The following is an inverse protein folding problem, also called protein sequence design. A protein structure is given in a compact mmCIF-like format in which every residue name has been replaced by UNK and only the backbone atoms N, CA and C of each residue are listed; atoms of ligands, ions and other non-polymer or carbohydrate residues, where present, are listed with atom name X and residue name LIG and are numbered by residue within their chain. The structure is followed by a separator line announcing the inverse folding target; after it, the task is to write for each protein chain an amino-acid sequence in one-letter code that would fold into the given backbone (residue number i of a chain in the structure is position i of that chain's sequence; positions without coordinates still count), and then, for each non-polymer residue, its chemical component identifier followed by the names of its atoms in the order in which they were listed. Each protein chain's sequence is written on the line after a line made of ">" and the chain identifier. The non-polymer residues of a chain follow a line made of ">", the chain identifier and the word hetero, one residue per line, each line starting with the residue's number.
data_IF_285111542771
#
_entry.id   IF_285111542771
#
_cell.length_a   1.000
_cell.length_b   1.000
_cell.length_c   1.000
_cell.angle_alpha   90.00
_cell.angle_beta   90.00
_cell.angle_gamma   90.00
#
_symmetry.space_group_name_H-M   'P 1'
#
loop_
_entity.id
_entity.type
_entity.pdbx_description
1 polymer ?
#
# COMPACT_ATOMS: atom_id res chain seq x y z
N UNK A 1 -30.76 -25.35 63.65
CA UNK A 1 -30.14 -23.80 62.82
C UNK A 1 -29.17 -24.79 61.92
N UNK A 2 -29.44 -24.89 60.63
CA UNK A 2 -28.61 -25.93 59.76
C UNK A 2 -26.98 -25.00 58.78
N UNK A 3 -26.02 -25.47 59.47
CA UNK A 3 -24.99 -25.19 58.75
C UNK A 3 -24.78 -25.24 57.34
N UNK A 4 -24.88 -24.77 56.01
CA UNK A 4 -25.02 -25.03 54.91
C UNK A 4 -23.83 -24.85 54.26
N UNK A 5 -23.38 -26.27 54.24
CA UNK A 5 -21.93 -26.86 53.20
C UNK A 5 -21.54 -25.98 52.19
N UNK A 6 -21.07 -24.88 51.59
CA UNK A 6 -21.04 -24.38 50.64
C UNK A 6 -20.01 -24.77 49.66
N UNK A 7 -20.54 -26.08 48.88
CA UNK A 7 -18.93 -26.65 47.78
C UNK A 7 -18.68 -25.38 46.57
N UNK A 8 -17.39 -25.41 47.42
CA UNK A 8 -16.94 -24.28 46.01
C UNK A 8 -16.17 -25.17 44.87
N UNK A 9 -16.73 -24.32 43.90
CA UNK A 9 -16.81 -25.05 42.62
C UNK A 9 -15.28 -24.75 42.03
N UNK A 10 -14.40 -26.21 42.23
CA UNK A 10 -13.59 -26.34 41.29
C UNK A 10 -13.53 -25.47 40.14
N UNK A 11 -12.29 -24.00 40.09
CA UNK A 11 -12.39 -23.58 38.73
C UNK A 11 -11.24 -24.49 38.01
N UNK A 12 -11.52 -24.75 36.69
CA UNK A 12 -10.62 -25.77 36.29
C UNK A 12 -9.83 -24.28 35.21
N UNK A 13 -8.73 -24.59 35.95
CA UNK A 13 -7.14 -23.64 35.24
C UNK A 13 -7.48 -23.91 34.04
N UNK A 14 -6.73 -23.23 32.71
CA UNK A 14 -6.10 -23.47 31.26
C UNK A 14 -4.45 -24.29 31.95
N UNK A 15 -4.20 -25.59 31.69
CA UNK A 15 -2.80 -26.08 31.31
C UNK A 15 -1.61 -25.48 30.92
N UNK A 16 -0.70 -25.52 31.39
CA UNK A 16 1.00 -24.80 30.64
C UNK A 16 0.73 -25.95 29.35
N UNK A 17 0.26 -27.39 29.17
CA UNK A 17 0.95 -27.87 28.15
C UNK A 17 -0.46 -27.40 27.32
N UNK A 18 -1.46 -27.13 27.45
CA UNK A 18 -2.82 -26.40 26.55
C UNK A 18 -1.82 -25.00 25.67
N UNK A 19 -1.18 -24.48 26.60
CA UNK A 19 -0.51 -22.98 26.22
C UNK A 19 0.64 -23.90 25.10
N UNK A 20 1.05 -24.36 25.06
CA UNK A 20 2.40 -24.83 24.85
C UNK A 20 2.43 -25.23 23.38
N UNK A 21 1.20 -26.21 23.39
CA UNK A 21 0.66 -27.36 22.04
C UNK A 21 0.74 -26.07 21.14
N UNK A 22 -0.38 -24.95 21.67
CA UNK A 22 -0.92 -23.98 20.78
C UNK A 22 -0.07 -23.01 20.26
N UNK A 23 0.94 -22.33 21.45
CA UNK A 23 1.79 -21.53 20.29
C UNK A 23 3.27 -22.24 19.26
N UNK A 24 3.15 -23.69 19.82
CA UNK A 24 3.98 -24.37 18.73
C UNK A 24 3.53 -24.12 17.51
N UNK A 25 2.09 -24.64 17.08
CA UNK A 25 1.44 -24.55 16.17
C UNK A 25 1.22 -23.24 15.67
N UNK A 26 0.59 -22.27 16.56
CA UNK A 26 0.87 -21.07 16.18
C UNK A 26 2.45 -20.61 15.05
N UNK A 27 4.05 -20.93 15.83
CA UNK A 27 5.06 -21.32 15.07
C UNK A 27 5.14 -21.57 13.45
N UNK A 28 4.28 -22.53 13.89
CA UNK A 28 4.56 -23.02 12.51
C UNK A 28 4.28 -22.55 11.39
N UNK A 29 2.90 -22.21 11.37
CA UNK A 29 1.73 -21.71 11.01
C UNK A 29 2.55 -20.11 10.54
N UNK A 30 3.32 -19.35 11.32
CA UNK A 30 3.35 -18.07 11.26
C UNK A 30 4.93 -18.49 10.44
N UNK A 31 5.69 -19.15 10.42
CA UNK A 31 6.78 -19.07 9.31
C UNK A 31 6.29 -19.22 7.92
N UNK A 32 5.23 -19.88 7.42
CA UNK A 32 4.90 -20.03 6.11
C UNK A 32 4.21 -18.43 5.91
N UNK A 33 3.21 -18.07 6.66
CA UNK A 33 2.45 -17.06 6.29
C UNK A 33 3.57 -15.63 6.42
N UNK A 34 4.07 -15.47 7.17
CA UNK A 34 4.76 -14.30 7.20
C UNK A 34 5.69 -13.22 5.94
N UNK A 35 5.80 -14.63 4.87
CA UNK A 35 6.68 -14.26 3.75
C UNK A 35 5.53 -14.30 2.64
N UNK A 36 4.86 -14.96 2.76
CA UNK A 36 3.87 -14.58 1.97
C UNK A 36 2.76 -13.96 1.81
N UNK A 37 2.21 -13.19 3.20
CA UNK A 37 1.55 -11.97 3.66
C UNK A 37 2.22 -10.96 3.11
N UNK A 38 3.81 -10.96 3.14
CA UNK A 38 4.65 -9.77 2.82
C UNK A 38 4.20 -9.28 1.18
N UNK A 39 4.62 -10.74 0.44
CA UNK A 39 4.61 -10.62 -0.97
C UNK A 39 3.55 -10.09 -1.54
N UNK A 40 2.02 -10.83 -1.04
CA UNK A 40 1.12 -10.40 -0.88
C UNK A 40 0.65 -9.03 -0.88
N UNK A 41 1.38 -8.21 -0.07
CA UNK A 41 1.11 -6.98 0.74
C UNK A 41 2.21 -5.79 -0.73
N UNK A 42 2.72 -6.00 -0.75
CA UNK A 42 3.93 -5.43 -1.75
C UNK A 42 3.38 -5.16 -3.24
N UNK A 43 2.83 -7.11 -3.81
CA UNK A 43 1.83 -6.85 -5.13
C UNK A 43 0.83 -5.81 -4.80
N UNK A 44 -0.07 -5.97 -3.87
CA UNK A 44 -1.55 -4.78 -3.91
C UNK A 44 -0.99 -3.39 -3.86
N UNK A 45 0.45 -3.00 -2.86
CA UNK A 45 0.77 -2.04 -2.85
C UNK A 45 1.48 -1.05 -4.46
N UNK A 46 1.80 -1.78 -5.43
CA UNK A 46 2.58 -1.91 -6.31
C UNK A 46 1.31 -1.62 -7.60
N UNK A 47 0.02 -2.67 -7.30
CA UNK A 47 -1.28 -2.72 -8.33
C UNK A 47 -1.57 -0.95 -7.83
N UNK A 48 -2.05 -0.84 -6.71
CA UNK A 48 -1.97 0.21 -5.95
C UNK A 48 -1.94 1.80 -7.13
N UNK A 49 -0.46 1.99 -6.75
CA UNK A 49 0.54 2.81 -6.96
C UNK A 49 0.64 3.17 -8.64
N UNK A 50 0.33 1.94 -9.52
CA UNK A 50 0.10 1.92 -10.42
C UNK A 50 -1.11 2.70 -11.53
N UNK A 51 -2.12 2.09 -10.56
CA UNK A 51 -3.46 2.40 -10.76
C UNK A 51 -3.47 4.11 -10.53
N UNK A 52 -3.03 4.83 -9.13
CA UNK A 52 -2.72 6.12 -8.91
C UNK A 52 -1.98 6.83 -10.55
N UNK A 53 -0.61 6.18 -11.09
CA UNK A 53 -0.13 6.62 -11.89
C UNK A 53 -0.69 7.07 -13.26
N UNK A 54 -1.56 5.68 -13.60
CA UNK A 54 -2.76 5.73 -14.76
C UNK A 54 -3.46 6.88 -14.89
N UNK A 55 -4.54 7.30 -13.36
CA UNK A 55 -5.10 8.27 -12.86
C UNK A 55 -4.45 9.37 -13.54
N UNK A 56 -3.40 10.06 -12.80
CA UNK A 56 -2.94 11.24 -13.37
C UNK A 56 -2.51 10.71 -14.46
N UNK A 57 -2.11 9.71 -14.98
CA UNK A 57 -1.55 10.29 -16.93
C UNK A 57 -2.86 10.66 -17.48
N UNK A 58 -3.82 10.04 -17.26
CA UNK A 58 -4.89 10.32 -17.76
C UNK A 58 -5.94 12.00 -17.68
N UNK A 59 -5.56 11.88 -16.64
CA UNK A 59 -5.75 13.85 -15.69
C UNK A 59 -5.01 14.47 -16.77
N UNK A 60 -3.59 14.31 -16.84
CA UNK A 60 -2.80 15.24 -17.41
C UNK A 60 -3.22 15.13 -19.12
N UNK A 61 -3.27 14.62 -19.51
CA UNK A 61 -3.88 14.11 -20.76
C UNK A 61 -5.26 15.41 -21.06
N UNK A 62 -6.22 15.11 -20.23
CA UNK A 62 -7.19 15.86 -20.04
C UNK A 62 -7.03 17.52 -20.16
N UNK A 63 -5.48 17.52 -18.68
CA UNK A 63 -5.20 19.27 -19.44
C UNK A 63 -4.28 19.61 -20.19
N UNK A 64 -3.76 19.00 -21.14
CA UNK A 64 -3.04 19.22 -22.13
C UNK A 64 -4.43 19.42 -23.72
N UNK A 65 -5.62 18.77 -23.19
CA UNK A 65 -6.68 18.92 -24.34
C UNK A 65 -7.10 20.24 -24.04
N UNK A 66 -7.06 20.74 -22.86
CA UNK A 66 -8.16 21.98 -22.27
C UNK A 66 -7.00 23.06 -22.47
N UNK A 67 -5.83 23.00 -22.15
CA UNK A 67 -4.27 23.67 -22.94
C UNK A 67 -3.57 23.18 -24.16
N UNK A 68 -3.52 23.45 -24.97
CA UNK A 68 -2.83 22.63 -26.20
C UNK A 68 -1.51 23.48 -26.28
N UNK A 69 -1.55 24.96 -26.04
CA UNK A 69 -0.15 25.46 -25.96
C UNK A 69 0.67 25.13 -24.68
N UNK A 70 0.38 24.28 -24.01
CA UNK A 70 0.65 24.17 -22.79
C UNK A 70 2.20 24.07 -22.43
N UNK A 71 3.33 24.30 -22.23
CA UNK A 71 4.44 23.81 -22.02
C UNK A 71 5.33 22.93 -20.68
N UNK A 72 3.94 23.18 -19.77
CA UNK A 72 4.15 23.10 -18.60
C UNK A 72 3.09 23.04 -17.62
N UNK A 73 2.96 22.28 -16.61
CA UNK A 73 1.83 21.79 -15.91
C UNK A 73 1.76 23.00 -14.60
N UNK A 74 1.07 23.79 -14.37
CA UNK A 74 0.68 23.95 -13.21
C UNK A 74 -0.05 22.95 -12.44
N UNK A 75 0.89 22.66 -11.16
CA UNK A 75 0.58 21.55 -10.55
C UNK A 75 -0.88 22.14 -9.27
N UNK A 76 -0.98 23.54 -8.68
CA UNK A 76 -1.85 24.14 -8.32
C UNK A 76 -2.88 23.97 -9.38
N UNK A 77 -2.93 23.67 -10.18
CA UNK A 77 -4.32 24.11 -11.19
C UNK A 77 -4.52 22.60 -11.58
N UNK A 78 -3.58 21.68 -12.00
CA UNK A 78 -3.95 20.48 -11.52
C UNK A 78 -4.72 19.66 -10.50
N UNK A 79 -3.88 19.77 -9.45
CA UNK A 79 -4.31 19.46 -8.43
C UNK A 79 -5.82 20.04 -8.16
N UNK A 80 -7.06 20.96 -9.18
CA UNK A 80 -8.07 21.01 -8.76
C UNK A 80 -8.72 20.28 -9.42
N UNK A 81 -8.38 19.47 -10.76
CA UNK A 81 -9.05 18.46 -11.42
C UNK A 81 -9.63 17.26 -10.84
N UNK A 82 -9.06 16.93 -9.57
CA UNK A 82 -9.67 16.21 -8.53
C UNK A 82 -10.54 17.14 -7.48
N UNK A 83 -11.36 15.57 -7.59
CA UNK A 83 -12.42 15.92 -6.71
C UNK A 83 -11.97 15.31 -4.90
N UNK A 84 -11.04 16.12 -4.49
CA UNK A 84 -10.50 15.98 -3.15
C UNK A 84 -9.12 15.90 -3.37
N UNK A 85 -8.55 15.88 -2.23
CA UNK A 85 -6.53 14.87 -2.28
C UNK A 85 -6.40 14.32 -3.38
N UNK A 86 -5.05 14.75 -4.59
CA UNK A 86 -4.61 14.03 -5.37
C UNK A 86 -4.20 12.41 -4.59
N UNK A 87 -4.06 11.76 -5.36
CA UNK A 87 -3.80 9.80 -4.94
C UNK A 87 -2.41 10.71 -4.85
N UNK A 88 -2.02 10.30 -3.42
CA UNK A 88 -0.42 9.81 -3.14
C UNK A 88 0.21 8.41 -3.89
N UNK A 89 1.48 9.24 -3.92
CA UNK A 89 2.47 7.90 -4.24
C UNK A 89 2.75 6.95 -3.19
N UNK A 90 2.71 5.36 -3.59
CA UNK A 90 3.01 4.61 -2.44
C UNK A 90 4.45 4.18 -2.43
N UNK A 91 5.57 5.12 -3.46
CA UNK A 91 6.84 4.73 -3.82
C UNK A 91 7.36 5.53 -4.24
N UNK A 92 8.64 5.95 -4.03
CA UNK A 92 9.51 7.28 -4.80
C UNK A 92 9.84 6.88 -5.70
N UNK A 93 10.93 7.70 -6.65
CA UNK A 93 10.98 7.16 -7.75
C UNK A 93 12.32 6.10 -7.87
N UNK A 94 12.98 5.53 -6.74
CA UNK A 94 13.67 4.70 -6.50
C UNK A 94 13.04 3.39 -6.40
N UNK A 95 11.62 3.58 -5.83
CA UNK A 95 11.30 2.08 -5.39
C UNK A 95 11.36 1.71 -4.24
N UNK A 96 11.42 2.69 -2.80
CA UNK A 96 11.22 2.54 -1.92
C UNK A 96 9.95 2.73 -1.21
N UNK A 97 9.83 2.62 -0.29
CA UNK A 97 8.46 2.58 0.57
C UNK A 97 8.86 4.14 0.90
N UNK A 98 7.57 5.42 0.47
CA UNK A 98 7.74 6.34 0.51
C UNK A 98 6.46 7.01 0.55
N UNK A 99 5.52 6.67 1.76
CA UNK A 99 4.43 6.98 2.07
C UNK A 99 3.98 8.24 2.17
N UNK A 100 3.06 8.78 1.50
CA UNK A 100 2.70 10.21 1.57
C UNK A 100 3.83 11.52 0.56
N UNK A 101 4.45 10.33 -0.54
CA UNK A 101 4.74 11.16 -1.78
C UNK A 101 3.99 11.67 -2.64
N UNK A 102 4.22 12.94 -3.31
CA UNK A 102 3.46 13.60 -4.03
C UNK A 102 3.61 12.93 -5.06
N UNK A 103 2.67 12.96 -6.34
CA UNK A 103 3.53 13.04 -8.03
C UNK A 103 3.41 14.13 -8.00
N UNK A 104 4.32 14.49 -9.44
CA UNK A 104 4.56 14.99 -10.09
C UNK A 104 4.33 15.03 -11.58
N UNK A 105 4.14 15.90 -12.13
CA UNK A 105 3.60 15.77 -13.93
C UNK A 105 4.36 17.27 -14.62
N UNK A 106 4.67 16.45 -15.04
CA UNK A 106 5.72 16.99 -16.32
C UNK A 106 5.43 16.91 -17.35
N UNK A 107 5.91 18.04 -18.91
CA UNK A 107 5.41 18.21 -20.55
C UNK A 107 6.61 17.91 -20.35
N UNK A 108 7.18 17.70 -21.62
CA UNK A 108 8.79 17.54 -22.46
C UNK A 108 8.29 17.34 -23.50
N UNK A 109 8.28 18.75 -24.76
CA UNK A 109 8.08 18.28 -26.05
C UNK A 109 6.46 17.29 -26.80
N UNK A 110 5.17 17.18 -25.72
CA UNK A 110 4.42 16.63 -25.80
C UNK A 110 4.27 15.13 -24.92
N UNK A 111 5.52 15.05 -24.24
CA UNK A 111 5.66 13.66 -23.56
C UNK A 111 4.81 14.19 -22.10
N UNK A 112 3.98 13.24 -21.66
CA UNK A 112 3.71 13.65 -20.60
C UNK A 112 4.74 12.44 -19.52
N UNK A 113 4.90 13.16 -18.79
CA UNK A 113 5.97 12.19 -17.18
C UNK A 113 5.71 12.17 -16.00
N UNK A 114 4.92 11.13 -15.30
CA UNK A 114 4.64 11.26 -14.42
C UNK A 114 5.59 10.87 -13.47
N UNK A 115 6.05 11.09 -12.08
CA UNK A 115 7.04 11.15 -11.14
C UNK A 115 6.37 11.17 -9.66
N UNK A 116 6.64 9.86 -8.89
CA UNK A 116 7.45 8.54 -9.46
C UNK A 116 6.34 7.93 -10.47
N UNK A 117 7.12 7.12 -10.98
CA UNK A 117 6.34 6.28 -12.24
C UNK A 117 5.69 5.00 -12.34
N UNK A 118 5.42 4.03 -12.88
CA UNK A 118 5.00 2.56 -12.68
C UNK A 118 6.07 2.07 -12.60
N UNK A 119 5.73 1.30 -11.31
CA UNK A 119 6.41 0.09 -10.18
C UNK A 119 6.25 -1.37 -10.60
N UNK A 120 7.32 -2.51 -10.90
CA UNK A 120 7.32 -3.79 -11.15
C UNK A 120 8.05 -4.35 -10.30
N UNK A 121 7.45 -5.53 -9.97
CA UNK A 121 7.89 -6.30 -9.09
C UNK A 121 8.74 -7.12 -9.73
N UNK A 122 10.44 -7.24 -8.89
CA UNK A 122 11.50 -7.91 -10.02
C UNK A 122 12.19 -9.16 -8.84
N UNK A 123 12.31 -9.73 -8.86
CA UNK A 123 12.95 -11.04 -7.56
C UNK A 123 12.70 -10.39 -6.32
N UNK A 124 11.27 -9.99 -6.23
CA UNK A 124 11.00 -9.62 -4.74
C UNK A 124 10.65 -8.45 -4.21
N UNK A 125 11.93 -7.67 -4.98
CA UNK A 125 12.09 -6.62 -5.25
C UNK A 125 10.97 -5.66 -5.58
N UNK A 126 10.43 -4.09 -5.42
CA UNK A 126 9.64 -3.14 -6.05
C UNK A 126 11.23 -2.60 -6.91
N UNK A 127 10.66 -2.32 -7.96
CA UNK A 127 11.61 -1.75 -9.16
C UNK A 127 10.50 -0.71 -9.90
N UNK A 128 11.61 0.67 -10.37
CA UNK A 128 10.58 1.54 -10.99
C UNK A 128 10.55 0.87 -12.32
N UNK A 129 9.62 0.78 -13.20
CA UNK A 129 9.60 0.59 -14.57
C UNK A 129 10.19 1.78 -15.25
N UNK A 130 11.64 1.31 -16.13
CA UNK A 130 12.43 1.85 -16.51
C UNK A 130 11.23 2.32 -18.36
N UNK A 131 11.40 3.40 -18.33
CA UNK A 131 10.73 4.45 -19.13
C UNK A 131 11.02 3.61 -21.13
#
# INVERSE_FOLDING_TARGET
>A
MFDVMKKKKKRKGFTLVELVVVIAILGILATIAIPKFSSSRKTAAVAAHNANVRIIKSVAVMYLADNPSATSIDMTEFAKRFDGEMPKASFDAAGEDAPNTEFTVTITNGDIKVEPGEMKIENGEVKPVTP
#
